data_IF_241949543436
#
_entry.id   IF_241949543436
#
_cell.length_a   1.000
_cell.length_b   1.000
_cell.length_c   1.000
_cell.angle_alpha   90.00
_cell.angle_beta   90.00
_cell.angle_gamma   90.00
#
_symmetry.space_group_name_H-M   'P 1'
#
loop_
_entity.id
_entity.type
_entity.pdbx_description
1 polymer ?
#
# COMPACT_ATOMS: atom_id res chain seq x y z
N UNK A 1 1.44 -24.07 -13.29
CA UNK A 1 1.75 -23.22 -12.62
C UNK A 1 1.43 -21.70 -13.05
N UNK A 2 1.77 -21.62 -14.66
CA UNK A 2 1.01 -20.57 -15.05
C UNK A 2 -0.28 -20.47 -14.99
N UNK A 3 -1.17 -21.22 -14.82
CA UNK A 3 -2.42 -21.09 -14.81
C UNK A 3 -2.72 -21.17 -13.34
N UNK A 4 -2.39 -21.43 -12.34
CA UNK A 4 -2.67 -20.91 -10.96
C UNK A 4 -2.30 -19.43 -10.84
N UNK A 5 -1.46 -18.46 -11.46
CA UNK A 5 -1.30 -17.20 -11.55
C UNK A 5 -2.34 -17.06 -11.89
N UNK A 6 -3.05 -17.50 -12.96
CA UNK A 6 -4.17 -16.90 -13.54
C UNK A 6 -5.30 -16.40 -12.79
N UNK A 7 -5.68 -17.87 -12.19
CA UNK A 7 -7.05 -18.10 -11.97
C UNK A 7 -6.62 -17.17 -10.01
N UNK A 8 -5.65 -17.23 -9.79
CA UNK A 8 -5.30 -16.24 -8.70
C UNK A 8 -5.12 -14.70 -8.83
N UNK A 9 -5.59 -14.43 -9.68
CA UNK A 9 -4.66 -13.13 -10.35
C UNK A 9 -5.73 -11.88 -10.34
N UNK A 10 -7.09 -12.24 -9.79
CA UNK A 10 -7.67 -11.05 -9.80
C UNK A 10 -7.95 -10.00 -8.22
N UNK A 11 -7.89 -10.84 -7.74
CA UNK A 11 -7.56 -10.26 -6.40
C UNK A 11 -6.15 -9.92 -6.25
N UNK A 12 -5.63 -10.75 -6.18
CA UNK A 12 -3.85 -10.35 -5.91
C UNK A 12 -3.39 -9.39 -7.23
N UNK A 13 -3.66 -9.40 -8.57
CA UNK A 13 -2.88 -8.49 -9.74
C UNK A 13 -3.62 -6.81 -8.66
N UNK A 14 -4.60 -6.71 -7.99
CA UNK A 14 -5.11 -5.68 -7.53
C UNK A 14 -3.95 -5.24 -6.55
N UNK A 15 -3.94 -6.17 -5.84
CA UNK A 15 -2.99 -5.79 -4.64
C UNK A 15 -1.67 -5.61 -4.80
N UNK A 16 -0.88 -6.46 -5.63
CA UNK A 16 0.13 -6.38 -6.60
C UNK A 16 0.55 -4.82 -6.98
N UNK A 17 -0.57 -4.72 -8.22
CA UNK A 17 -0.49 -3.21 -8.73
C UNK A 17 -0.47 -2.38 -7.39
N UNK A 18 -0.81 -2.29 -6.70
CA UNK A 18 -0.81 -1.10 -5.23
C UNK A 18 0.19 -1.35 -4.30
N UNK A 19 0.77 -2.43 -4.23
CA UNK A 19 1.97 -2.49 -3.67
C UNK A 19 3.47 -2.35 -4.55
N UNK A 20 3.23 -2.52 -5.83
CA UNK A 20 4.27 -2.19 -6.69
C UNK A 20 4.10 -0.50 -7.20
N UNK A 21 2.31 -0.03 -7.31
CA UNK A 21 2.82 1.41 -7.00
C UNK A 21 3.27 2.26 -6.41
N UNK A 22 2.89 1.81 -5.00
CA UNK A 22 3.71 2.50 -3.65
C UNK A 22 5.54 2.64 -3.82
N UNK A 23 5.92 1.29 -4.22
CA UNK A 23 7.12 1.29 -4.35
C UNK A 23 7.69 1.93 -5.41
N UNK A 24 7.06 2.26 -6.13
CA UNK A 24 7.71 3.42 -7.54
C UNK A 24 7.53 4.62 -7.29
N UNK A 25 6.41 4.88 -6.32
CA UNK A 25 6.44 6.81 -5.76
C UNK A 25 6.88 6.74 -4.95
N UNK A 26 7.69 5.80 -4.03
CA UNK A 26 8.75 6.19 -3.00
C UNK A 26 10.23 6.21 -3.83
N UNK A 27 10.59 5.25 -4.62
CA UNK A 27 11.59 5.44 -4.80
C UNK A 27 12.08 6.48 -6.61
N UNK A 28 10.79 6.91 -7.03
CA UNK A 28 11.19 7.44 -8.69
C UNK A 28 10.07 8.77 -8.37
N UNK A 29 9.20 8.85 -7.34
CA UNK A 29 8.16 10.23 -7.21
C UNK A 29 7.00 10.13 -8.13
N UNK A 30 6.31 10.72 -7.47
CA UNK A 30 4.79 10.63 -7.87
C UNK A 30 4.53 11.08 -9.57
N UNK A 31 5.40 11.94 -10.20
CA UNK A 31 5.16 12.39 -11.29
C UNK A 31 6.02 11.58 -12.37
N UNK A 32 6.71 11.11 -12.07
CA UNK A 32 6.90 9.60 -12.90
C UNK A 32 5.92 8.32 -12.87
N UNK A 33 5.31 8.18 -12.09
CA UNK A 33 5.01 7.39 -12.13
C UNK A 33 3.53 7.08 -13.05
N UNK A 34 3.15 5.91 -13.65
CA UNK A 34 1.93 5.82 -14.60
C UNK A 34 1.05 4.19 -14.39
N UNK A 35 0.30 4.23 -14.48
CA UNK A 35 -0.29 2.68 -15.02
C UNK A 35 0.27 1.90 -15.79
N UNK A 36 1.18 2.29 -16.43
CA UNK A 36 1.90 1.94 -17.91
C UNK A 36 3.10 1.04 -17.13
N UNK A 37 3.61 2.00 -16.12
CA UNK A 37 5.00 1.48 -15.70
C UNK A 37 5.06 0.58 -14.29
N UNK A 38 3.52 1.07 -13.65
CA UNK A 38 3.08 -0.08 -12.90
C UNK A 38 2.74 -1.42 -13.35
N UNK A 39 2.10 -1.67 -14.33
CA UNK A 39 1.93 -2.77 -15.29
C UNK A 39 3.39 -3.57 -15.50
N UNK A 40 4.24 -2.61 -16.03
CA UNK A 40 5.38 -3.29 -16.92
C UNK A 40 6.25 -3.85 -15.41
N UNK A 41 6.19 -3.10 -14.35
CA UNK A 41 6.72 -4.01 -13.27
C UNK A 41 5.93 -5.17 -12.43
N UNK A 42 4.66 -5.07 -13.32
CA UNK A 42 4.08 -6.33 -12.29
C UNK A 42 4.37 -7.50 -13.42
N UNK A 43 4.71 -7.02 -14.64
CA UNK A 43 4.57 -8.34 -15.55
C UNK A 43 3.48 -8.36 -16.17
N UNK A 44 2.66 -7.64 -16.26
CA UNK A 44 1.35 -7.90 -16.91
C UNK A 44 1.63 -6.49 -18.44
N UNK A 45 -0.05 -7.07 -18.72
CA UNK A 45 -0.14 -5.88 -19.85
C UNK A 45 -0.78 -4.16 -19.65
N UNK A 46 -0.29 -4.04 -20.61
CA UNK A 46 -0.46 -2.40 -20.33
C UNK A 46 -1.81 -2.11 -20.07
N UNK A 47 -3.00 -2.92 -20.34
CA UNK A 47 -4.19 -2.94 -20.57
C UNK A 47 -5.28 -3.51 -19.06
N UNK A 48 -4.15 -4.45 -18.02
CA UNK A 48 -4.54 -4.86 -17.66
C UNK A 48 -4.81 -4.42 -15.71
N UNK A 49 -4.06 -3.15 -15.91
CA UNK A 49 -4.53 -2.75 -14.18
C UNK A 49 -5.91 -1.94 -14.73
N UNK A 50 -6.11 -1.33 -16.18
CA UNK A 50 -7.80 -0.68 -16.13
C UNK A 50 -8.44 -1.66 -15.91
N UNK A 51 -8.62 -2.95 -15.75
CA UNK A 51 -9.88 -3.97 -14.87
C UNK A 51 -10.17 -3.54 -13.77
N UNK A 52 -8.97 -2.58 -13.28
CA UNK A 52 -8.56 -2.46 -11.14
C UNK A 52 -8.92 -0.47 -11.09
N UNK A 53 -8.23 0.02 -11.74
CA UNK A 53 -8.31 1.43 -11.73
C UNK A 53 -8.57 2.14 -12.87
N UNK A 54 -9.15 3.39 -13.60
CA UNK A 54 -9.40 3.90 -14.16
C UNK A 54 -8.59 4.96 -14.91
N UNK A 55 -7.79 5.77 -14.27
CA UNK A 55 -6.58 6.01 -14.33
C UNK A 55 -5.66 6.31 -13.08
N UNK A 56 -4.66 7.34 -13.06
CA UNK A 56 -3.83 7.20 -12.29
C UNK A 56 -4.24 7.61 -10.80
N UNK A 57 -4.85 8.34 -10.61
CA UNK A 57 -5.71 9.10 -9.72
C UNK A 57 -6.06 8.00 -8.75
N UNK A 58 -7.08 7.26 -9.57
CA UNK A 58 -8.10 6.13 -8.31
C UNK A 58 -6.80 5.30 -7.73
N UNK A 59 -5.87 4.94 -9.05
CA UNK A 59 -4.08 3.97 -8.32
C UNK A 59 -3.61 4.80 -7.04
N UNK A 60 -3.45 5.92 -6.96
CA UNK A 60 -3.14 6.63 -6.26
C UNK A 60 -3.75 6.60 -4.61
N UNK A 61 -4.87 6.89 -4.82
CA UNK A 61 -5.93 7.05 -4.05
C UNK A 61 -6.04 5.62 -3.06
N UNK A 62 -6.14 4.63 -4.27
CA UNK A 62 -6.47 2.95 -3.34
C UNK A 62 -4.74 2.96 -2.78
N UNK A 63 -3.74 3.25 -3.24
CA UNK A 63 -3.08 3.07 -2.38
C UNK A 63 -2.38 3.75 -1.00
N UNK A 64 -3.18 5.12 -1.00
CA UNK A 64 -2.95 5.90 0.33
C UNK A 64 -4.67 5.07 1.44
N UNK A 65 -5.51 4.68 0.61
CA UNK A 65 -6.09 4.31 1.75
C UNK A 65 -5.84 2.49 1.75
N UNK A 66 -5.11 2.05 1.45
CA UNK A 66 -4.30 0.73 1.42
C UNK A 66 -3.43 1.16 2.91
N UNK A 67 -2.65 1.80 2.90
CA UNK A 67 -1.61 2.43 3.73
C UNK A 67 -2.48 2.40 5.19
N UNK A 68 -3.20 3.48 5.24
CA UNK A 68 -4.23 3.71 6.11
C UNK A 68 -4.80 2.93 6.55
N UNK A 69 -5.41 1.76 6.18
CA UNK A 69 -6.03 0.77 6.88
C UNK A 69 -5.31 0.10 7.05
N UNK A 70 -4.45 -0.53 6.72
CA UNK A 70 -3.01 -1.32 7.55
C UNK A 70 -2.61 -0.44 9.35
N UNK A 71 -2.71 0.95 8.77
CA UNK A 71 -2.03 1.62 9.94
C UNK A 71 -3.49 1.43 11.00
N UNK A 72 -4.01 1.82 10.43
CA UNK A 72 -5.30 1.74 11.64
C UNK A 72 -5.54 0.64 12.47
N UNK A 73 -5.68 -0.38 11.43
CA UNK A 73 -5.44 -1.86 12.23
C UNK A 73 -4.26 -2.33 12.76
N UNK A 74 -2.98 -1.48 12.81
CA UNK A 74 -1.90 -1.77 13.81
C UNK A 74 -2.13 -0.70 15.11
N UNK A 75 -2.76 0.33 14.80
CA UNK A 75 -3.24 1.09 15.90
C UNK A 75 -4.28 0.39 16.90
N UNK A 76 -5.24 -0.17 16.13
CA UNK A 76 -6.48 -0.98 17.19
C UNK A 76 -6.07 -2.19 17.92
N UNK A 77 -4.88 -2.53 17.33
CA UNK A 77 -4.46 -3.83 18.06
C UNK A 77 -3.66 -3.44 19.44
N UNK A 78 -2.35 -1.93 19.30
CA UNK A 78 -2.48 -1.48 20.55
C UNK A 78 -3.38 -1.28 21.62
N UNK A 79 -4.35 -0.39 20.96
CA UNK A 79 -5.86 -0.36 21.68
C UNK A 79 -6.03 -1.59 22.46
N UNK A 80 -6.42 -2.24 22.22
CA UNK A 80 -7.09 -3.57 22.46
C UNK A 80 -6.17 -4.20 23.34
N UNK A 81 -4.79 -4.32 23.53
CA UNK A 81 -4.10 -5.30 24.57
C UNK A 81 -4.30 -4.91 25.38
N UNK A 82 -4.39 -3.42 26.39
CA UNK A 82 -4.82 -3.02 27.15
C UNK A 82 -5.87 -2.36 27.64
N UNK A 83 -5.95 -2.23 29.29
CA UNK A 83 -7.33 -1.51 29.41
C UNK A 83 -6.55 -0.75 30.48
N UNK A 84 -5.24 -0.66 30.58
CA UNK A 84 -4.47 0.99 31.45
C UNK A 84 -3.86 1.75 30.28
N UNK A 85 -4.93 2.96 30.39
CA UNK A 85 -4.36 4.35 29.14
C UNK A 85 -2.73 4.49 29.26
N UNK A 86 -2.24 4.37 30.16
CA UNK A 86 -0.52 4.93 30.24
C UNK A 86 0.11 3.56 28.77
N UNK A 87 -0.64 2.24 29.46
CA UNK A 87 0.09 1.24 29.00
C UNK A 87 -0.31 1.42 27.21
N UNK A 88 -1.90 1.79 26.81
CA UNK A 88 -2.00 2.30 25.47
C UNK A 88 -1.84 3.52 24.56
N UNK A 89 -1.37 4.31 25.43
CA UNK A 89 -0.73 5.43 24.67
C UNK A 89 0.90 4.92 24.43
N UNK A 90 1.87 4.26 25.45
CA UNK A 90 3.06 3.19 25.04
C UNK A 90 2.65 2.97 23.85
N UNK A 91 2.27 1.71 23.78
CA UNK A 91 1.89 0.77 22.93
C UNK A 91 1.60 1.37 21.67
N UNK A 92 1.03 2.85 21.47
CA UNK A 92 0.27 3.19 20.64
C UNK A 92 1.09 3.89 19.59
N UNK A 93 2.18 4.61 20.18
CA UNK A 93 3.54 4.98 19.68
C UNK A 93 4.56 4.38 19.61
N UNK A 94 4.60 2.71 20.19
CA UNK A 94 5.48 1.87 19.69
C UNK A 94 5.03 1.61 18.02
N UNK A 95 3.57 1.43 18.42
CA UNK A 95 2.87 0.90 16.62
C UNK A 95 3.19 1.48 15.45
N UNK A 96 3.08 3.05 16.19
CA UNK A 96 3.55 4.10 15.16
C UNK A 96 4.75 3.79 14.88
N UNK A 97 5.23 4.12 15.43
CA UNK A 97 7.06 4.01 14.71
C UNK A 97 6.90 3.07 14.44
N UNK A 98 6.84 1.59 14.63
CA UNK A 98 7.14 0.39 14.10
C UNK A 98 6.98 0.36 12.96
N UNK A 99 5.36 0.90 12.54
CA UNK A 99 4.62 0.72 11.29
C UNK A 99 5.59 1.25 10.02
N UNK A 100 6.07 2.43 10.46
CA UNK A 100 7.02 3.26 9.51
C UNK A 100 8.44 2.45 9.45
N UNK A 101 9.17 2.18 10.24
CA UNK A 101 10.55 1.62 10.68
C UNK A 101 10.16 0.46 9.77
N UNK A 102 8.88 -0.03 9.61
CA UNK A 102 8.83 -1.63 9.08
C UNK A 102 8.59 -1.94 7.87
N UNK A 103 7.98 -0.33 6.90
CA UNK A 103 7.39 -0.35 5.91
C UNK A 103 7.94 1.54 5.93
N UNK A 104 9.11 1.38 5.29
CA UNK A 104 9.65 2.83 5.00
C UNK A 104 9.15 3.16 3.65
N UNK A 105 8.80 2.43 2.91
CA UNK A 105 7.97 2.62 1.41
C UNK A 105 6.97 3.74 1.42
N UNK A 106 6.35 2.85 2.82
CA UNK A 106 4.83 3.62 2.95
C UNK A 106 4.60 5.22 3.47
N UNK A 107 5.99 5.53 3.93
CA UNK A 107 6.09 6.40 5.03
C UNK A 107 6.65 7.90 3.50
N UNK A 108 7.32 7.25 2.93
CA UNK A 108 7.97 7.92 1.97
C UNK A 108 6.87 7.75 0.67
N UNK A 109 6.10 7.15 0.55
CA UNK A 109 4.59 7.42 -0.13
C UNK A 109 4.02 8.86 0.40
N UNK A 110 3.50 8.27 1.60
CA UNK A 110 2.70 9.86 2.21
C UNK A 110 3.36 10.80 2.17
N UNK A 111 4.51 10.87 2.45
CA UNK A 111 5.19 11.85 2.34
C UNK A 111 5.03 12.99 1.06
N UNK A 112 5.52 12.13 0.07
CA UNK A 112 5.51 12.63 -1.29
C UNK A 112 3.78 13.20 -1.29
N UNK A 113 2.74 12.73 -0.93
CA UNK A 113 1.43 13.55 -1.25
C UNK A 113 0.76 14.71 -0.64
N UNK A 114 2.09 14.79 0.53
CA UNK A 114 1.64 16.37 0.60
C UNK A 114 2.21 17.63 0.26
#
# INVERSE_FOLDING_TARGET
MAQQRQTYHHKDLRNALIETGIQLVSTEGVNAFSLRKVAAACGVSHAAPYSHFQNKEELLEAMQLFITDRFSKQLESAVQKNNNVVEILKDMGIAYVSFFVDNPAYFQFLYSQS
#
